data_IF_577031030145
#
_entry.id   IF_577031030145
#
_cell.length_a   1.000
_cell.length_b   1.000
_cell.length_c   1.000
_cell.angle_alpha   90.00
_cell.angle_beta   90.00
_cell.angle_gamma   90.00
#
_symmetry.space_group_name_H-M   'P 1'
#
loop_
_entity.id
_entity.type
_entity.pdbx_description
1 polymer ?
#
# COMPACT_ATOMS: atom_id res chain seq x y z
N UNK A 1 0.73 -48.71 -5.94
CA UNK A 1 -0.98 -48.03 -4.91
C UNK A 1 -1.33 -49.47 -4.79
N UNK A 2 -0.91 -50.02 -3.70
CA UNK A 2 -1.60 -50.90 -2.89
C UNK A 2 -3.08 -50.45 -1.99
N UNK A 3 -3.90 -50.81 -2.22
CA UNK A 3 -5.55 -50.32 -2.24
C UNK A 3 -5.46 -51.36 -0.76
N UNK A 4 -5.29 -50.90 0.51
CA UNK A 4 -5.97 -51.18 1.70
C UNK A 4 -7.63 -51.05 2.15
N UNK A 5 -8.39 -52.00 2.39
CA UNK A 5 -9.68 -51.63 2.64
C UNK A 5 -10.14 -50.93 3.62
N UNK A 6 -11.39 -50.22 3.68
CA UNK A 6 -11.20 -49.70 5.08
C UNK A 6 -11.95 -50.20 6.45
N UNK A 7 -10.73 -50.22 7.58
CA UNK A 7 -11.65 -50.94 9.02
C UNK A 7 -12.98 -50.26 9.12
N UNK A 8 -13.92 -50.94 9.72
CA UNK A 8 -15.30 -50.37 10.00
C UNK A 8 -15.07 -49.66 10.81
N UNK A 9 -16.18 -48.57 10.85
CA UNK A 9 -16.36 -47.38 11.63
C UNK A 9 -16.97 -48.11 12.86
N UNK A 10 -16.24 -47.97 14.11
CA UNK A 10 -17.03 -48.39 15.50
C UNK A 10 -17.63 -46.71 15.45
N UNK A 11 -18.68 -46.76 16.44
CA UNK A 11 -19.46 -46.00 17.18
C UNK A 11 -18.96 -45.91 18.19
N UNK A 12 -18.00 -45.09 18.96
CA UNK A 12 -18.06 -45.05 20.27
C UNK A 12 -19.37 -44.54 20.91
N UNK A 13 -19.63 -45.51 21.97
CA UNK A 13 -20.75 -45.22 22.92
C UNK A 13 -20.64 -44.18 23.96
N UNK A 14 -19.59 -43.44 23.97
CA UNK A 14 -19.42 -41.87 24.79
C UNK A 14 -21.02 -41.20 24.12
N UNK A 15 -21.61 -40.38 25.18
CA UNK A 15 -22.20 -38.97 25.13
C UNK A 15 -21.30 -38.08 24.42
N UNK A 16 -19.57 -38.07 24.35
CA UNK A 16 -19.21 -37.20 23.60
C UNK A 16 -19.24 -37.76 22.19
N UNK A 17 -19.65 -38.41 21.53
CA UNK A 17 -19.16 -38.88 19.95
C UNK A 17 -20.33 -38.56 19.59
N UNK A 18 -20.82 -37.32 19.33
CA UNK A 18 -21.89 -36.39 18.92
C UNK A 18 -21.64 -36.71 17.09
N UNK A 19 -20.71 -36.89 16.42
CA UNK A 19 -20.65 -36.73 15.00
C UNK A 19 -19.73 -37.75 15.05
N UNK A 20 -20.01 -38.60 14.15
CA UNK A 20 -19.24 -39.67 13.08
C UNK A 20 -17.58 -39.27 12.82
N UNK A 21 -16.39 -39.67 13.62
CA UNK A 21 -15.50 -39.18 13.29
C UNK A 21 -14.63 -40.01 11.72
N UNK A 22 -14.58 -39.98 10.57
CA UNK A 22 -13.83 -40.63 9.99
C UNK A 22 -12.41 -40.60 9.97
N UNK A 23 -11.48 -41.74 10.38
CA UNK A 23 -10.03 -41.42 10.91
C UNK A 23 -9.29 -41.00 9.40
N UNK A 24 -8.04 -40.56 9.51
CA UNK A 24 -7.38 -40.01 8.66
C UNK A 24 -6.69 -40.82 7.71
N UNK A 25 -6.62 -41.37 6.41
CA UNK A 25 -6.28 -42.54 5.51
C UNK A 25 -4.91 -41.67 5.54
N UNK A 26 -4.72 -40.60 5.21
CA UNK A 26 -3.61 -40.02 4.41
C UNK A 26 -3.44 -38.92 5.10
N UNK A 27 -2.22 -38.37 5.51
CA UNK A 27 -1.56 -36.99 5.87
C UNK A 27 -1.19 -36.42 4.48
N UNK A 28 -2.12 -35.11 4.97
CA UNK A 28 -1.43 -34.15 3.65
C UNK A 28 0.13 -33.61 3.55
N UNK A 29 1.15 -33.82 2.90
CA UNK A 29 2.14 -33.58 2.64
C UNK A 29 1.95 -31.90 1.85
N UNK A 30 2.32 -30.94 2.69
CA UNK A 30 2.45 -29.97 1.90
C UNK A 30 3.53 -29.43 1.11
N UNK A 31 4.96 -29.99 1.58
CA UNK A 31 5.69 -29.54 0.47
C UNK A 31 5.10 -29.90 -0.94
N UNK A 32 4.47 -31.38 -1.37
CA UNK A 32 4.24 -31.64 -2.44
C UNK A 32 3.29 -30.75 -3.07
N UNK A 33 2.64 -29.51 -2.49
CA UNK A 33 1.69 -28.75 -2.86
C UNK A 33 2.55 -26.98 -3.68
N UNK A 34 3.50 -27.14 -3.08
CA UNK A 34 4.13 -26.28 -4.08
C UNK A 34 5.34 -26.53 -5.14
N UNK A 35 5.14 -25.61 -6.48
CA UNK A 35 5.78 -25.97 -7.39
C UNK A 35 7.24 -25.36 -7.15
N UNK A 36 7.99 -26.34 -7.16
CA UNK A 36 9.59 -26.14 -6.76
C UNK A 36 10.22 -25.94 -8.11
N UNK A 37 9.88 -25.90 -8.97
CA UNK A 37 10.01 -25.39 -10.64
C UNK A 37 10.05 -24.32 -11.13
N UNK A 38 9.10 -23.40 -10.07
CA UNK A 38 8.56 -22.34 -10.54
C UNK A 38 9.86 -21.04 -10.59
N UNK A 39 9.66 -20.19 -11.68
CA UNK A 39 10.84 -19.31 -11.99
C UNK A 39 10.30 -17.84 -11.33
N UNK A 40 10.85 -16.89 -10.43
CA UNK A 40 10.24 -15.90 -10.69
C UNK A 40 9.94 -15.25 -11.69
N UNK A 41 8.82 -14.17 -12.07
CA UNK A 41 8.17 -12.97 -13.12
C UNK A 41 9.34 -12.31 -13.46
N UNK A 42 9.95 -12.03 -14.19
CA UNK A 42 10.72 -10.97 -14.67
C UNK A 42 9.75 -9.41 -15.37
N UNK A 43 8.29 -9.84 -14.99
CA UNK A 43 7.64 -8.41 -15.28
C UNK A 43 7.68 -7.57 -14.32
N UNK A 44 7.40 -6.35 -14.97
CA UNK A 44 6.82 -5.33 -13.99
C UNK A 44 5.88 -5.52 -12.85
N UNK A 45 5.72 -4.87 -11.62
CA UNK A 45 4.90 -5.05 -10.77
C UNK A 45 3.21 -4.99 -11.33
N UNK A 46 3.27 -4.28 -12.50
CA UNK A 46 1.67 -3.23 -12.92
C UNK A 46 1.77 -4.63 -14.11
N UNK A 47 2.61 -4.88 -14.85
CA UNK A 47 2.53 -6.17 -15.66
C UNK A 47 1.90 -7.57 -14.71
N UNK A 48 2.38 -7.96 -13.74
CA UNK A 48 2.20 -8.88 -12.91
C UNK A 48 1.17 -9.09 -12.42
N UNK A 49 0.44 -7.68 -12.27
CA UNK A 49 -1.30 -7.62 -11.55
C UNK A 49 -2.11 -7.92 -12.91
N UNK A 50 -1.54 -7.03 -13.95
CA UNK A 50 -2.43 -7.17 -15.25
C UNK A 50 -2.72 -8.73 -15.46
N UNK A 51 -1.22 -9.49 -15.75
CA UNK A 51 -1.38 -11.48 -15.89
C UNK A 51 -2.64 -11.83 -15.10
N UNK A 52 -2.01 -11.72 -13.65
CA UNK A 52 -2.85 -12.39 -12.69
C UNK A 52 -4.26 -12.27 -12.44
N UNK A 53 -4.48 -10.67 -13.33
CA UNK A 53 -6.33 -10.75 -13.26
C UNK A 53 -6.70 -11.17 -14.19
N UNK A 54 -6.01 -10.82 -15.63
CA UNK A 54 -6.01 -11.53 -16.88
C UNK A 54 -6.99 -12.96 -16.83
N UNK A 55 -5.54 -13.90 -16.01
CA UNK A 55 -5.69 -15.24 -15.83
C UNK A 55 -7.32 -15.86 -14.94
N UNK A 56 -7.56 -14.76 -14.13
CA UNK A 56 -8.77 -15.35 -13.20
C UNK A 56 -10.14 -14.96 -14.21
N UNK A 57 -9.83 -13.34 -15.02
CA UNK A 57 -10.72 -13.00 -16.04
C UNK A 57 -11.35 -14.28 -16.94
N UNK A 58 -9.83 -15.24 -16.95
CA UNK A 58 -10.40 -16.46 -18.20
C UNK A 58 -11.01 -17.61 -17.12
N UNK A 59 -10.90 -17.53 -16.09
CA UNK A 59 -11.70 -18.86 -15.46
C UNK A 59 -13.49 -18.62 -15.81
N UNK A 60 -13.61 -17.51 -15.62
CA UNK A 60 -14.97 -17.41 -15.57
C UNK A 60 -15.82 -16.60 -16.87
N UNK A 61 -15.42 -15.40 -17.52
CA UNK A 61 -15.81 -14.81 -18.47
C UNK A 61 -16.80 -15.34 -19.67
N UNK A 62 -16.32 -16.55 -19.87
CA UNK A 62 -17.42 -17.49 -20.97
C UNK A 62 -18.31 -18.28 -19.80
N UNK A 63 -18.71 -17.94 -19.02
CA UNK A 63 -19.78 -18.74 -17.99
C UNK A 63 -21.01 -17.59 -18.22
N UNK A 64 -21.88 -18.33 -18.38
CA UNK A 64 -22.71 -17.28 -18.34
C UNK A 64 -23.79 -17.67 -16.83
N UNK A 65 -23.47 -18.38 -16.01
CA UNK A 65 -23.58 -18.65 -14.40
C UNK A 65 -22.59 -18.87 -13.96
N UNK A 66 -22.42 -18.66 -12.65
CA UNK A 66 -21.63 -18.47 -11.84
C UNK A 66 -21.80 -18.69 -9.88
N UNK A 67 -20.96 -19.95 -9.65
CA UNK A 67 -21.82 -19.88 -8.02
C UNK A 67 -21.51 -18.93 -7.23
N UNK A 68 -22.41 -18.76 -6.48
CA UNK A 68 -21.83 -17.55 -5.13
C UNK A 68 -20.87 -17.78 -4.17
N UNK A 69 -20.12 -19.39 -4.08
CA UNK A 69 -18.90 -19.47 -3.73
C UNK A 69 -18.02 -19.36 -4.55
N UNK A 70 -18.05 -19.47 -6.22
CA UNK A 70 -16.71 -19.51 -7.11
C UNK A 70 -16.51 -17.31 -7.53
N UNK A 71 -17.81 -17.19 -7.39
CA UNK A 71 -17.52 -15.64 -7.52
C UNK A 71 -16.73 -14.86 -5.76
N UNK A 72 -16.98 -15.24 -4.77
CA UNK A 72 -16.32 -15.27 -4.00
C UNK A 72 -14.91 -15.55 -3.72
N UNK A 73 -14.93 -16.71 -4.30
CA UNK A 73 -13.14 -17.06 -4.40
C UNK A 73 -12.99 -15.93 -5.74
N UNK A 74 -12.93 -15.86 -6.64
CA UNK A 74 -13.02 -15.20 -8.14
C UNK A 74 -12.45 -13.58 -7.53
N UNK A 75 -13.18 -13.25 -6.37
CA UNK A 75 -13.37 -11.38 -5.79
C UNK A 75 -11.62 -11.94 -4.70
N UNK A 76 -11.78 -12.83 -3.95
CA UNK A 76 -10.76 -12.99 -3.17
C UNK A 76 -9.06 -13.24 -3.90
N UNK A 77 -9.26 -13.90 -5.32
CA UNK A 77 -8.45 -13.94 -5.91
C UNK A 77 -7.79 -12.43 -6.80
N UNK A 78 -9.00 -11.73 -7.16
CA UNK A 78 -8.54 -10.38 -7.68
C UNK A 78 -7.93 -9.27 -6.76
N UNK A 79 -8.17 -9.58 -5.66
CA UNK A 79 -7.65 -9.05 -4.25
C UNK A 79 -6.72 -9.22 -3.92
N UNK A 80 -6.40 -10.13 -3.42
CA UNK A 80 -4.55 -11.23 -3.87
C UNK A 80 -4.06 -10.76 -4.72
N UNK A 81 -4.43 -10.40 -5.96
CA UNK A 81 -3.63 -9.67 -7.10
C UNK A 81 -3.01 -8.88 -6.79
N UNK A 82 -3.92 -7.64 -5.65
CA UNK A 82 -3.47 -5.81 -5.71
C UNK A 82 -2.59 -6.37 -4.18
N UNK A 83 -2.71 -7.32 -3.43
CA UNK A 83 -1.70 -7.24 -2.51
C UNK A 83 -0.18 -8.01 -3.35
N UNK A 84 -0.29 -8.82 -4.07
CA UNK A 84 1.02 -9.51 -4.70
C UNK A 84 1.48 -7.96 -5.50
N UNK A 85 0.54 -7.28 -6.26
CA UNK A 85 1.18 -6.06 -6.84
C UNK A 85 2.32 -4.68 -5.81
N UNK A 86 1.33 -4.81 -4.68
CA UNK A 86 1.73 -3.77 -3.34
C UNK A 86 3.02 -4.47 -3.03
N UNK A 87 3.33 -5.89 -2.75
CA UNK A 87 4.30 -6.70 -2.43
C UNK A 87 5.68 -6.75 -3.48
N UNK A 88 5.44 -7.15 -4.39
CA UNK A 88 6.41 -6.77 -5.65
C UNK A 88 6.68 -5.46 -5.80
N UNK A 89 5.94 -4.53 -5.85
CA UNK A 89 6.40 -2.67 -6.14
C UNK A 89 7.39 -2.38 -4.53
N UNK A 90 6.54 -2.30 -3.59
CA UNK A 90 8.01 -2.46 -2.74
C UNK A 90 8.94 -2.88 -2.77
N UNK A 91 9.08 -4.73 -2.96
CA UNK A 91 10.21 -5.41 -2.93
C UNK A 91 11.46 -4.78 -4.25
N UNK A 92 10.81 -4.23 -5.19
CA UNK A 92 11.85 -3.87 -6.43
C UNK A 92 11.78 -2.33 -6.17
N UNK A 93 11.38 -1.62 -5.10
CA UNK A 93 11.93 -0.41 -4.52
C UNK A 93 12.94 -0.44 -4.20
N UNK A 94 12.82 -1.38 -3.50
CA UNK A 94 13.67 -1.26 -1.78
C UNK A 94 15.23 -1.81 -2.66
N UNK A 95 15.19 -2.53 -4.06
CA UNK A 95 16.42 -2.73 -4.78
C UNK A 95 16.79 -1.98 -5.24
N UNK A 96 16.24 -1.06 -6.24
CA UNK A 96 16.34 -0.26 -7.19
C UNK A 96 16.46 1.31 -6.99
N UNK A 97 15.70 1.86 -5.80
CA UNK A 97 15.91 3.15 -5.21
C UNK A 97 16.78 3.19 -3.71
N UNK A 98 17.60 3.75 -3.85
CA UNK A 98 18.52 4.54 -2.98
C UNK A 98 18.07 5.10 -1.48
N UNK A 99 16.83 5.70 -1.61
CA UNK A 99 16.30 6.03 -0.35
C UNK A 99 15.23 5.13 -0.11
N UNK A 100 14.89 4.59 -0.85
CA UNK A 100 13.80 3.22 -0.18
C UNK A 100 14.81 2.01 0.51
N UNK A 101 15.86 1.89 0.04
CA UNK A 101 16.84 0.97 0.48
C UNK A 101 17.46 1.40 2.07
N UNK A 102 17.45 2.54 1.62
CA UNK A 102 17.92 3.80 3.18
C UNK A 102 16.68 3.11 4.33
N UNK A 103 15.69 3.20 3.71
CA UNK A 103 14.56 3.77 4.70
C UNK A 103 14.63 1.75 5.46
N UNK A 104 14.53 1.21 4.40
CA UNK A 104 14.82 -0.38 4.38
C UNK A 104 15.84 -0.84 5.77
N UNK A 105 17.24 -0.19 5.74
CA UNK A 105 18.21 -0.44 6.24
C UNK A 105 18.18 -0.61 7.80
N UNK A 106 16.77 0.04 8.56
CA UNK A 106 16.89 0.09 9.85
C UNK A 106 15.50 -1.58 10.11
N UNK A 107 14.78 -1.65 9.37
CA UNK A 107 13.71 -2.81 9.67
C UNK A 107 14.50 -3.96 10.14
N UNK A 108 13.42 -4.69 10.72
CA UNK A 108 14.26 -6.02 11.20
C UNK A 108 13.07 -7.08 10.49
N UNK A 109 14.00 -8.52 10.52
CA UNK A 109 13.34 -9.71 9.45
C UNK A 109 13.36 -10.57 10.56
N UNK A 110 13.50 -11.77 10.13
CA UNK A 110 13.07 -12.84 10.92
C UNK A 110 14.71 -13.91 10.58
N UNK A 111 15.68 -14.12 11.62
CA UNK A 111 16.60 -15.38 11.54
C UNK A 111 16.17 -15.84 10.26
N UNK A 112 15.12 -16.92 10.34
CA UNK A 112 14.60 -17.61 9.11
C UNK A 112 14.58 -17.10 7.71
N UNK A 113 13.68 -16.09 7.35
CA UNK A 113 14.43 -15.18 6.48
C UNK A 113 15.86 -14.68 6.25
N UNK A 114 16.27 -14.39 6.74
CA UNK A 114 18.03 -14.43 6.62
C UNK A 114 18.39 -15.45 6.06
N UNK A 115 18.65 -16.54 6.72
CA UNK A 115 19.39 -17.71 6.14
C UNK A 115 18.59 -17.98 5.42
N UNK A 116 17.17 -18.21 4.74
CA UNK A 116 16.94 -19.05 3.61
C UNK A 116 16.66 -18.33 2.67
N UNK A 117 15.98 -16.73 2.87
CA UNK A 117 15.89 -16.35 1.42
C UNK A 117 16.93 -15.64 0.67
N UNK A 118 16.66 -15.56 -0.76
CA UNK A 118 17.62 -15.06 -1.25
C UNK A 118 17.85 -13.77 -1.37
N UNK A 119 19.12 -12.75 -1.54
CA UNK A 119 18.86 -11.50 -1.55
C UNK A 119 18.04 -10.91 -2.64
N UNK A 120 17.53 -11.40 -3.38
CA UNK A 120 16.24 -10.33 -4.01
C UNK A 120 14.85 -10.96 -4.18
N UNK A 121 15.10 -11.63 -2.53
CA UNK A 121 13.56 -11.71 -2.21
C UNK A 121 13.20 -11.53 -0.81
N UNK A 122 14.77 -10.98 -0.27
CA UNK A 122 14.67 -10.78 1.43
C UNK A 122 13.89 -9.54 1.42
N UNK A 123 13.75 -8.67 0.66
CA UNK A 123 12.51 -7.45 1.38
C UNK A 123 11.15 -7.97 1.41
N UNK A 124 10.72 -9.13 0.77
CA UNK A 124 9.55 -9.58 1.01
C UNK A 124 9.29 -10.01 2.72
N UNK A 125 10.33 -10.70 3.14
CA UNK A 125 10.35 -10.56 4.34
C UNK A 125 10.10 -9.30 5.77
N UNK A 126 10.22 -8.13 5.44
CA UNK A 126 10.04 -7.06 5.82
C UNK A 126 8.27 -6.91 5.32
N UNK A 127 7.36 -7.62 4.85
CA UNK A 127 6.02 -7.38 4.47
C UNK A 127 5.18 -8.83 5.25
N UNK A 128 6.14 -9.80 5.70
CA UNK A 128 5.20 -11.10 6.18
C UNK A 128 4.37 -10.60 7.49
N UNK A 129 4.45 -9.44 7.81
CA UNK A 129 3.43 -8.95 9.20
C UNK A 129 2.86 -7.77 9.08
N UNK A 130 2.94 -7.70 7.43
CA UNK A 130 2.11 -6.52 7.15
C UNK A 130 0.68 -6.76 6.20
N UNK A 131 -0.56 -6.25 6.74
CA UNK A 131 -1.61 -6.57 6.59
C UNK A 131 -2.03 -5.50 5.12
N UNK A 132 -2.87 -5.87 3.96
CA UNK A 132 -3.09 -4.53 2.87
C UNK A 132 -4.72 -4.90 3.31
N UNK A 133 -5.28 -4.88 4.46
CA UNK A 133 -6.48 -5.09 4.27
C UNK A 133 -7.54 -3.49 4.79
N UNK A 134 -6.77 -2.55 3.94
CA UNK A 134 -7.64 -1.15 4.25
C UNK A 134 -6.30 -0.35 3.07
N UNK A 135 -6.84 0.89 2.70
CA UNK A 135 -5.95 1.61 2.29
C UNK A 135 -4.57 2.60 3.03
N UNK A 136 -5.65 3.04 4.22
CA UNK A 136 -4.30 3.28 4.71
C UNK A 136 -3.30 1.97 5.48
N UNK A 137 -3.38 1.25 5.65
CA UNK A 137 -2.65 -0.03 5.89
C UNK A 137 -0.80 0.28 4.14
N UNK A 138 -2.19 0.02 3.47
CA UNK A 138 -0.97 0.47 2.38
C UNK A 138 0.27 1.87 2.29
N UNK A 139 -1.19 2.73 2.39
CA UNK A 139 -0.16 3.91 2.84
C UNK A 139 1.14 4.06 3.59
N UNK A 140 0.73 3.07 4.84
CA UNK A 140 1.22 3.01 6.32
C UNK A 140 3.10 2.51 5.58
N UNK A 141 2.59 0.95 5.22
CA UNK A 141 3.37 0.11 4.28
C UNK A 141 4.32 1.15 3.37
N UNK A 142 4.08 1.83 2.37
CA UNK A 142 4.98 2.43 2.02
C UNK A 142 6.08 3.47 2.62
N UNK A 143 4.96 4.16 3.68
CA UNK A 143 5.55 5.30 4.16
C UNK A 143 6.95 4.65 4.88
N UNK A 144 6.00 3.68 5.70
CA UNK A 144 7.43 3.18 6.76
C UNK A 144 8.95 1.99 5.98
N UNK A 145 8.86 1.71 5.04
CA UNK A 145 9.84 0.69 4.00
C UNK A 145 10.49 1.52 2.95
N UNK A 146 9.30 2.61 2.68
CA UNK A 146 10.39 3.00 1.41
C UNK A 146 10.58 4.66 1.59
N UNK A 147 9.74 5.26 2.52
CA UNK A 147 9.81 7.13 2.52
C UNK A 147 8.94 7.60 1.91
N UNK A 148 8.32 7.08 1.56
CA UNK A 148 6.90 7.56 0.19
C UNK A 148 5.87 7.54 0.76
N UNK A 149 5.54 8.95 0.56
CA UNK A 149 4.38 9.35 0.90
C UNK A 149 3.75 9.54 -0.57
N UNK A 150 2.39 8.58 -0.84
CA UNK A 150 1.48 8.20 -1.85
C UNK A 150 0.38 9.02 -1.18
N UNK A 151 0.10 9.91 -2.42
CA UNK A 151 -1.05 10.87 -2.63
C UNK A 151 -1.93 10.20 -3.58
N UNK A 152 -2.79 9.75 -2.80
CA UNK A 152 -3.96 8.79 -3.53
C UNK A 152 -5.56 9.87 -3.54
N UNK A 153 -6.58 9.96 -4.42
CA UNK A 153 -7.75 10.83 -4.13
C UNK A 153 -8.49 9.88 -3.25
N UNK A 154 -9.10 10.65 -2.69
CA UNK A 154 -10.13 10.10 -1.27
C UNK A 154 -11.14 9.49 -1.89
N UNK A 155 -11.61 9.37 -2.65
CA UNK A 155 -12.81 8.50 -4.03
C UNK A 155 -12.40 7.24 -4.14
N UNK A 156 -10.77 7.02 -4.70
CA UNK A 156 -10.31 5.81 -5.27
C UNK A 156 -9.79 5.28 -3.46
N UNK A 157 -9.59 5.43 -2.56
CA UNK A 157 -9.18 5.12 -1.16
C UNK A 157 -10.64 4.68 -0.57
N UNK A 158 -11.61 5.50 -0.90
CA UNK A 158 -12.74 5.46 -0.16
C UNK A 158 -13.15 3.68 -0.64
N UNK A 159 -13.23 3.47 -2.01
CA UNK A 159 -14.09 2.44 -2.82
C UNK A 159 -12.83 1.26 -2.50
N UNK A 160 -11.77 1.60 -2.01
CA UNK A 160 -10.88 0.68 -2.05
C UNK A 160 -11.04 -0.11 -0.67
N UNK A 161 -11.65 0.79 0.51
CA UNK A 161 -12.18 0.32 1.92
C UNK A 161 -13.37 -0.34 1.80
N UNK A 162 -14.13 -0.12 1.23
CA UNK A 162 -15.51 -0.64 0.77
C UNK A 162 -15.11 -2.42 -0.20
N UNK A 163 -14.80 -2.44 -0.75
CA UNK A 163 -14.23 -3.64 -1.12
C UNK A 163 -13.45 -4.40 -0.28
N UNK A 164 -12.40 -3.88 0.97
CA UNK A 164 -11.71 -4.28 1.99
C UNK A 164 -12.36 -5.13 2.53
N UNK A 165 -13.97 -4.27 3.25
CA UNK A 165 -14.90 -4.56 4.01
C UNK A 165 -15.44 -5.77 3.57
N UNK A 166 -15.38 -5.94 2.05
CA UNK A 166 -16.62 -6.95 1.65
C UNK A 166 -15.30 -8.37 1.71
N UNK A 167 -14.48 -8.06 1.48
CA UNK A 167 -12.68 -8.87 1.66
C UNK A 167 -13.13 -9.43 2.92
N UNK A 168 -13.12 -8.89 3.81
CA UNK A 168 -13.27 -8.88 5.43
C UNK A 168 -14.25 -9.82 5.79
N UNK A 169 -15.62 -9.82 5.30
CA UNK A 169 -16.63 -10.87 5.60
C UNK A 169 -16.57 -11.71 4.55
N UNK A 170 -16.15 -12.12 3.37
CA UNK A 170 -15.84 -13.57 2.41
C UNK A 170 -14.38 -14.20 3.37
N UNK A 171 -13.12 -13.66 3.55
CA UNK A 171 -12.61 -14.64 4.38
C UNK A 171 -12.83 -14.71 5.59
N UNK A 172 -13.89 -13.98 6.43
CA UNK A 172 -14.26 -14.08 7.83
C UNK A 172 -15.77 -14.28 7.91
N UNK A 173 -16.60 -14.78 7.99
CA UNK A 173 -17.58 -15.66 8.09
C UNK A 173 -18.41 -15.76 6.79
N UNK A 174 -17.81 -16.41 6.19
CA UNK A 174 -18.47 -16.96 4.72
C UNK A 174 -18.85 -16.15 4.46
N UNK A 175 -18.67 -14.92 4.22
CA UNK A 175 -19.16 -13.88 3.01
C UNK A 175 -20.64 -13.12 3.92
N UNK A 176 -20.74 -13.60 5.04
CA UNK A 176 -21.75 -13.13 5.92
C UNK A 176 -21.26 -11.59 6.75
N UNK A 177 -22.20 -10.44 6.42
CA UNK A 177 -22.23 -9.32 6.83
C UNK A 177 -22.41 -8.94 8.57
N UNK A 178 -20.85 -8.58 8.63
CA UNK A 178 -20.99 -8.62 9.99
C UNK A 178 -21.44 -6.89 11.07
N UNK A 179 -21.72 -6.83 11.93
CA UNK A 179 -21.81 -5.43 12.57
C UNK A 179 -20.81 -4.24 12.29
N UNK A 180 -19.53 -4.88 12.57
CA UNK A 180 -18.08 -3.74 12.62
C UNK A 180 -18.11 -3.73 10.86
N UNK A 181 -18.23 -4.03 9.75
CA UNK A 181 -17.97 -4.08 8.43
C UNK A 181 -19.22 -3.20 8.32
N UNK A 182 -20.84 -3.74 8.33
CA UNK A 182 -21.94 -3.03 8.35
C UNK A 182 -21.78 -0.83 8.70
N UNK A 183 -21.45 -1.43 10.00
CA UNK A 183 -20.92 0.03 10.22
C UNK A 183 -19.60 1.24 9.55
N UNK A 184 -18.78 0.36 8.95
CA UNK A 184 -17.74 0.97 8.13
C UNK A 184 -18.60 0.97 6.67
N UNK A 185 -19.47 0.36 6.47
CA UNK A 185 -20.34 0.36 4.73
C UNK A 185 -21.17 1.34 5.33
N UNK A 186 -21.93 1.78 6.22
CA UNK A 186 -23.15 2.55 6.44
C UNK A 186 -24.06 1.70 7.01
N UNK A 187 -23.89 1.73 8.19
CA UNK A 187 -25.41 1.25 9.42
C UNK A 187 -26.86 1.15 8.34
N UNK A 188 -27.36 2.55 8.14
CA UNK A 188 -28.67 2.89 8.00
C UNK A 188 -28.93 2.17 6.58
N UNK A 189 -28.09 1.69 5.75
CA UNK A 189 -28.82 0.88 4.42
C UNK A 189 -27.90 -0.76 4.51
N UNK A 190 -27.40 -1.03 5.85
CA UNK A 190 -26.76 -2.09 6.18
C UNK A 190 -27.12 -3.02 7.06
N UNK A 191 -28.02 -2.32 8.06
CA UNK A 191 -28.56 -2.92 9.07
C UNK A 191 -29.28 -4.11 8.79
N UNK A 192 -29.91 -3.94 7.96
CA UNK A 192 -30.95 -5.21 7.28
C UNK A 192 -30.49 -6.39 6.76
N UNK A 193 -29.07 -6.33 6.46
CA UNK A 193 -28.77 -7.53 5.75
C UNK A 193 -27.50 -8.12 6.90
N UNK A 194 -27.69 -7.82 8.20
CA UNK A 194 -27.08 -8.70 9.17
C UNK A 194 -27.01 -10.05 9.18
N UNK A 195 -26.06 -10.85 8.97
CA UNK A 195 -25.92 -12.43 8.97
C UNK A 195 -26.69 -12.75 7.92
N UNK A 196 -26.48 -11.69 6.42
CA UNK A 196 -27.02 -12.31 5.00
C UNK A 196 -25.55 -11.83 4.35
N UNK A 197 -25.51 -13.88 3.40
CA UNK A 197 -24.59 -13.56 2.68
C UNK A 197 -23.98 -13.11 1.55
N UNK A 198 -22.99 -12.42 0.87
CA UNK A 198 -22.42 -11.21 0.22
C UNK A 198 -22.83 -12.07 -1.16
N UNK A 199 -23.72 -12.15 -1.88
CA UNK A 199 -24.22 -12.36 -3.49
C UNK A 199 -23.25 -11.73 -4.65
N UNK A 200 -22.41 -12.19 -5.03
CA UNK A 200 -21.77 -10.83 -6.20
C UNK A 200 -22.22 -12.05 -8.24
N UNK A 201 -22.74 -10.89 -8.50
CA UNK A 201 -22.89 -11.47 -9.68
C UNK A 201 -21.53 -10.74 -10.58
N UNK A 202 -21.86 -11.45 -12.48
CA UNK A 202 -20.66 -11.15 -13.10
C UNK A 202 -20.82 -9.99 -13.19
N UNK A 203 -21.34 -8.68 -13.17
CA UNK A 203 -21.04 -7.76 -13.37
C UNK A 203 -21.00 -6.58 -12.06
N UNK A 204 -21.02 -7.26 -10.85
CA UNK A 204 -20.24 -6.95 -9.51
C UNK A 204 -18.76 -6.90 -9.40
N UNK A 205 -18.26 -8.63 -10.29
CA UNK A 205 -17.06 -9.11 -10.61
C UNK A 205 -15.79 -8.12 -11.40
N UNK A 206 -16.95 -7.90 -12.87
CA UNK A 206 -16.65 -6.69 -13.46
C UNK A 206 -15.99 -5.47 -12.90
N UNK A 207 -16.94 -4.93 -12.13
CA UNK A 207 -16.84 -3.49 -11.44
C UNK A 207 -15.38 -3.93 -10.74
N UNK A 208 -15.91 -4.45 -9.77
CA UNK A 208 -14.48 -5.19 -8.64
C UNK A 208 -13.00 -5.22 -9.63
N UNK A 209 -13.47 -6.20 -10.93
CA UNK A 209 -11.91 -6.06 -11.20
C UNK A 209 -11.49 -4.67 -11.51
N UNK A 210 -12.23 -4.11 -12.59
CA UNK A 210 -12.20 -2.29 -13.24
C UNK A 210 -11.34 -1.76 -12.19
N UNK A 211 -12.38 -1.60 -10.56
CA UNK A 211 -11.84 -0.45 -9.21
C UNK A 211 -10.55 -1.52 -9.09
N UNK A 212 -10.10 -2.24 -8.50
CA UNK A 212 -8.93 -2.74 -8.58
C UNK A 212 -7.90 -2.45 -9.39
N UNK A 213 -8.01 -2.68 -10.82
CA UNK A 213 -7.03 -1.87 -11.59
C UNK A 213 -7.19 -0.49 -11.48
N UNK A 214 -7.92 0.55 -11.44
CA UNK A 214 -7.81 1.80 -11.01
C UNK A 214 -6.98 1.88 -10.14
N UNK A 215 -7.38 1.36 -8.89
CA UNK A 215 -6.79 1.83 -7.82
C UNK A 215 -5.01 1.05 -7.75
N UNK A 216 -4.41 -0.27 -8.34
CA UNK A 216 -3.45 -0.32 -8.88
C UNK A 216 -2.48 0.48 -9.59
N UNK A 217 -3.12 1.22 -10.85
CA UNK A 217 -2.65 2.50 -11.96
C UNK A 217 -2.84 3.48 -10.75
N UNK A 218 -3.42 3.89 -10.09
CA UNK A 218 -3.28 5.18 -8.98
C UNK A 218 -2.26 5.48 -8.45
N UNK A 219 -2.02 3.87 -7.49
CA UNK A 219 -0.67 3.57 -6.86
C UNK A 219 0.63 3.66 -7.62
N UNK A 220 0.50 2.92 -8.44
CA UNK A 220 1.60 2.97 -9.64
C UNK A 220 2.22 4.46 -10.03
N UNK A 221 0.95 5.19 -10.48
CA UNK A 221 1.69 6.43 -11.04
C UNK A 221 1.75 7.55 -9.69
N UNK A 222 1.56 7.37 -8.59
CA UNK A 222 1.34 8.28 -7.50
C UNK A 222 3.12 7.81 -6.72
N UNK A 223 3.37 6.36 -6.69
CA UNK A 223 4.43 6.23 -6.25
C UNK A 223 5.94 6.11 -7.68
N UNK A 224 5.83 6.44 -9.21
CA UNK A 224 6.08 6.86 -9.97
C UNK A 224 6.73 8.12 -9.76
N UNK A 225 5.79 8.90 -9.79
CA UNK A 225 5.72 10.52 -9.27
C UNK A 225 6.65 10.95 -8.03
N UNK A 226 6.56 10.31 -7.14
CA UNK A 226 6.87 10.59 -5.56
C UNK A 226 8.57 10.07 -5.73
N UNK A 227 9.08 9.29 -6.61
CA UNK A 227 10.24 8.26 -6.62
C UNK A 227 10.85 9.32 -7.49
N UNK A 228 10.83 9.74 -8.43
CA UNK A 228 11.17 10.52 -9.61
C UNK A 228 10.98 11.95 -8.52
N UNK A 229 10.04 12.87 -7.87
CA UNK A 229 9.95 13.76 -7.48
C UNK A 229 11.45 13.56 -6.60
N UNK A 230 11.80 12.84 -5.75
CA UNK A 230 12.65 12.50 -4.38
C UNK A 230 14.02 12.97 -5.19
N UNK A 231 13.99 12.02 -6.30
CA UNK A 231 15.42 11.90 -6.84
C UNK A 231 15.99 13.38 -7.63
N UNK A 232 14.60 14.22 -7.76
CA UNK A 232 15.44 15.78 -8.36
C UNK A 232 14.78 16.64 -7.28
N UNK A 233 15.37 16.84 -5.93
CA UNK A 233 14.89 17.56 -5.24
C UNK A 233 14.85 18.81 -5.74
N UNK A 234 13.56 19.69 -5.39
CA UNK A 234 13.35 21.10 -6.10
C UNK A 234 13.25 22.40 -4.86
N UNK A 235 12.92 21.85 -3.61
CA UNK A 235 12.86 22.36 -2.42
C UNK A 235 14.16 22.50 -2.10
N UNK A 236 14.92 24.16 -1.29
CA UNK A 236 15.89 24.13 -0.60
C UNK A 236 15.50 23.70 0.74
N UNK A 237 16.81 23.21 1.15
CA UNK A 237 16.44 22.32 2.49
C UNK A 237 17.29 23.64 3.34
N UNK A 238 17.27 23.61 4.63
CA UNK A 238 18.28 24.81 5.58
C UNK A 238 17.24 25.92 6.06
N UNK A 239 17.83 27.04 7.12
CA UNK A 239 17.44 27.91 7.51
C UNK A 239 17.80 29.30 6.80
N UNK A 240 17.79 29.99 6.75
CA UNK A 240 18.20 31.33 6.81
C UNK A 240 19.31 31.67 5.56
N UNK A 241 20.38 31.90 5.26
CA UNK A 241 20.87 32.29 3.98
C UNK A 241 21.78 30.78 3.97
N UNK A 242 21.52 30.08 4.79
CA UNK A 242 22.14 27.90 4.51
C UNK A 242 20.99 27.07 3.57
N UNK A 243 19.90 28.32 3.25
CA UNK A 243 19.09 27.62 2.12
C UNK A 243 19.66 26.62 0.83
N UNK A 244 20.02 25.39 0.81
CA UNK A 244 20.48 25.05 -0.63
C UNK A 244 19.43 24.07 -1.10
N UNK A 245 19.61 23.94 -2.41
CA UNK A 245 19.11 22.70 -3.56
C UNK A 245 19.61 21.37 -2.79
N UNK A 246 18.87 20.59 -2.43
CA UNK A 246 19.92 19.03 -2.49
C UNK A 246 20.38 18.65 -3.51
N UNK A 247 21.56 17.52 -4.15
CA UNK A 247 21.97 16.93 -5.07
C UNK A 247 21.23 16.60 -5.73
N UNK A 248 21.03 16.98 -7.07
CA UNK A 248 20.02 16.01 -8.14
C UNK A 248 20.82 14.86 -8.18
N UNK A 249 19.64 13.62 -8.63
CA UNK A 249 20.54 12.31 -9.46
C UNK A 249 20.81 12.48 -10.51
N UNK A 250 20.32 13.56 -11.55
CA UNK A 250 20.23 13.76 -12.83
C UNK A 250 20.65 14.56 -13.37
N UNK A 251 21.48 14.52 -14.39
CA UNK A 251 22.45 15.43 -14.89
C UNK A 251 21.47 16.54 -15.96
N UNK A 252 20.22 15.89 -15.89
CA UNK A 252 19.33 16.69 -17.45
C UNK A 252 19.72 16.30 -18.99
N UNK A 253 20.77 15.61 -19.02
CA UNK A 253 20.96 15.00 -20.44
C UNK A 253 20.65 13.28 -20.49
N UNK A 254 19.79 13.09 -21.60
CA UNK A 254 19.41 12.04 -21.67
C UNK A 254 20.35 10.67 -21.80
N UNK A 255 20.98 11.12 -22.72
CA UNK A 255 22.12 9.70 -23.09
C UNK A 255 23.11 9.71 -21.74
N UNK A 256 23.52 10.60 -20.78
CA UNK A 256 24.07 10.21 -19.52
C UNK A 256 23.07 9.71 -18.69
N UNK A 257 21.93 10.25 -18.47
CA UNK A 257 21.13 9.55 -17.32
C UNK A 257 19.80 8.17 -17.75
N UNK A 258 20.19 7.96 -18.87
CA UNK A 258 19.43 6.39 -19.47
C UNK A 258 19.54 5.35 -18.86
N UNK A 259 20.95 5.11 -18.46
CA UNK A 259 20.84 3.28 -18.01
C UNK A 259 20.45 3.88 -16.00
N UNK A 260 20.33 4.99 -15.75
CA UNK A 260 19.94 5.03 -14.20
C UNK A 260 18.25 5.21 -14.57
N UNK A 261 17.77 5.77 -15.61
CA UNK A 261 16.69 6.32 -15.81
C UNK A 261 15.82 4.82 -16.09
N UNK A 262 16.46 3.96 -16.53
CA UNK A 262 15.83 2.47 -17.29
C UNK A 262 15.50 1.70 -16.29
N UNK A 263 16.07 1.74 -15.22
CA UNK A 263 16.10 1.26 -13.79
C UNK A 263 14.65 1.42 -13.21
N UNK A 264 15.00 2.65 -12.77
CA UNK A 264 13.35 3.04 -12.25
C UNK A 264 12.27 3.10 -13.04
N UNK A 265 12.22 3.32 -14.64
CA UNK A 265 11.41 3.66 -15.60
C UNK A 265 10.46 2.01 -15.98
N UNK A 266 11.69 0.85 -15.78
CA UNK A 266 10.93 -0.46 -15.76
C UNK A 266 10.42 -1.16 -14.85
N UNK A 267 10.54 -0.42 -13.43
CA UNK A 267 9.65 -1.16 -11.55
C UNK A 267 8.13 -0.42 -12.62
N UNK A 268 7.97 0.97 -13.12
CA UNK A 268 6.66 1.25 -13.44
C UNK A 268 6.00 1.02 -14.61
N UNK A 269 6.39 0.93 -15.67
CA UNK A 269 6.15 0.98 -16.93
C UNK A 269 5.53 -0.55 -16.65
N UNK A 270 4.16 -0.42 -18.35
CA UNK A 270 3.97 -1.92 -18.39
C UNK A 270 4.23 -2.03 -19.49
N UNK A 271 4.45 -3.55 -20.06
CA UNK A 271 5.07 -4.13 -21.86
C UNK A 271 3.72 -4.03 -22.52
N UNK A 272 2.31 -4.30 -21.74
CA UNK A 272 1.62 -4.07 -22.98
C UNK A 272 1.10 -2.90 -23.64
N UNK A 273 0.86 -2.96 -25.02
CA UNK A 273 0.93 -1.96 -25.44
C UNK A 273 -0.35 -0.29 -25.25
N UNK A 274 0.11 0.68 -25.30
CA UNK A 274 -0.55 1.49 -24.99
C UNK A 274 -0.91 1.60 -23.72
N UNK A 275 -0.42 1.17 -22.87
CA UNK A 275 -0.49 1.26 -21.62
C UNK A 275 0.83 2.24 -20.94
N UNK A 276 1.86 2.31 -21.92
CA UNK A 276 3.39 3.52 -21.30
C UNK A 276 3.49 4.34 -22.28
N UNK A 277 3.77 5.42 -21.92
CA UNK A 277 4.48 6.16 -22.90
C UNK A 277 6.21 6.02 -23.00
N UNK A 278 6.75 6.26 -24.00
CA UNK A 278 8.01 5.29 -24.21
C UNK A 278 8.84 6.54 -23.20
N UNK A 279 9.79 5.75 -22.94
CA UNK A 279 11.42 6.31 -21.75
C UNK A 279 11.13 7.54 -22.10
N UNK A 280 12.10 7.87 -23.18
CA UNK A 280 12.72 8.66 -23.69
C UNK A 280 11.61 9.65 -23.11
N UNK A 281 10.04 10.04 -24.09
CA UNK A 281 9.09 10.84 -24.07
C UNK A 281 9.43 11.06 -22.09
N UNK A 282 9.38 9.97 -21.42
CA UNK A 282 8.82 10.17 -19.95
C UNK A 282 10.13 10.58 -19.22
N UNK A 283 11.18 10.51 -20.20
CA UNK A 283 12.19 11.65 -19.04
C UNK A 283 12.32 12.81 -19.46
N UNK A 284 11.84 13.09 -20.61
CA UNK A 284 11.80 14.51 -21.23
C UNK A 284 10.53 15.47 -20.50
N UNK A 285 9.40 14.52 -20.57
CA UNK A 285 8.43 15.15 -19.77
C UNK A 285 8.61 15.53 -17.89
N UNK A 286 9.82 14.44 -17.13
CA UNK A 286 10.21 14.65 -16.19
C UNK A 286 10.90 15.84 -15.63
N UNK A 287 12.20 15.71 -16.79
CA UNK A 287 12.92 16.91 -16.30
C UNK A 287 12.42 18.39 -16.70
N UNK A 288 11.80 18.54 -18.00
CA UNK A 288 11.08 19.32 -18.13
C UNK A 288 10.29 20.30 -17.11
N UNK A 289 9.27 19.15 -16.19
CA UNK A 289 8.75 19.71 -14.96
C UNK A 289 9.47 20.06 -13.77
N UNK A 290 10.28 19.27 -13.67
CA UNK A 290 11.60 20.16 -13.02
C UNK A 290 12.45 21.09 -12.82
N UNK A 291 12.70 21.34 -13.82
CA UNK A 291 12.78 22.95 -14.37
C UNK A 291 11.78 24.18 -14.39
N UNK A 292 10.74 23.91 -14.53
CA UNK A 292 10.11 24.28 -14.37
C UNK A 292 9.47 24.72 -13.17
N UNK A 293 9.73 23.83 -12.19
CA UNK A 293 9.53 24.12 -10.52
C UNK A 293 10.49 24.80 -9.80
N UNK A 294 11.91 24.66 -10.71
CA UNK A 294 13.12 25.36 -10.36
C UNK A 294 12.95 26.91 -10.94
N UNK A 295 12.76 26.92 -12.10
CA UNK A 295 11.88 28.73 -12.63
C UNK A 295 11.08 29.18 -11.53
N UNK A 296 10.15 28.46 -11.30
CA UNK A 296 8.88 29.63 -10.47
C UNK A 296 9.85 29.53 -8.83
N UNK A 297 10.93 28.81 -8.55
CA UNK A 297 11.31 29.07 -7.58
C UNK A 297 12.42 30.35 -6.93
N UNK A 298 13.04 30.62 -8.57
CA UNK A 298 14.03 31.80 -8.70
C UNK A 298 12.67 33.00 -9.11
N UNK A 299 12.09 32.82 -9.83
CA UNK A 299 11.12 34.13 -9.62
C UNK A 299 10.12 34.43 -8.61
N UNK A 300 9.73 33.35 -8.07
CA UNK A 300 9.19 33.88 -6.16
C UNK A 300 10.39 34.47 -5.21
N UNK A 301 11.77 34.20 -5.38
CA UNK A 301 12.61 34.79 -4.66
C UNK A 301 12.45 35.95 -5.32
N UNK A 302 12.77 36.24 -5.94
CA UNK A 302 13.00 37.86 -6.85
C UNK A 302 11.63 39.08 -6.03
N UNK A 303 10.53 38.63 -5.81
CA UNK A 303 9.34 39.54 -5.50
C UNK A 303 9.46 39.79 -3.91
N UNK A 304 10.56 39.54 -3.28
CA UNK A 304 10.79 40.34 -1.96
C UNK A 304 10.17 41.87 -2.32
N UNK A 305 9.93 42.66 -1.86
CA UNK A 305 9.75 44.20 -1.45
C UNK A 305 10.86 44.81 -1.05
N UNK A 306 11.68 45.72 -1.34
CA UNK A 306 12.81 46.47 -0.70
C UNK A 306 12.08 47.52 -0.22
N UNK A 307 11.89 47.29 1.43
CA UNK A 307 11.56 48.51 2.11
C UNK A 307 12.64 49.35 1.91
N UNK A 308 12.19 50.61 1.82
CA UNK A 308 12.62 52.15 1.69
C UNK A 308 13.38 52.02 3.18
N UNK A 309 14.16 52.24 3.89
CA UNK A 309 14.86 52.69 4.89
C UNK A 309 14.24 54.11 5.19
N UNK A 310 13.82 54.58 5.63
CA UNK A 310 13.12 56.13 6.18
C UNK A 310 14.29 56.69 7.48
N UNK A 311 15.06 57.52 7.32
CA UNK A 311 15.42 58.13 8.58
C UNK A 311 14.34 59.53 9.03
N UNK A 312 14.47 59.50 10.53
CA UNK A 312 14.03 60.84 10.89
C UNK A 312 12.72 61.52 11.26
N UNK A 313 12.13 61.91 12.17
CA UNK A 313 12.43 62.20 13.22
C UNK A 313 11.30 62.86 13.93
N UNK A 314 11.50 62.86 15.56
CA UNK A 314 10.95 63.89 16.47
C UNK A 314 9.28 63.50 16.75
N UNK A 315 9.20 63.68 18.09
CA UNK A 315 8.74 64.06 19.34
C UNK A 315 7.19 63.91 19.80
N UNK A 316 6.83 63.58 20.45
CA UNK A 316 5.47 63.62 21.37
C UNK A 316 4.90 62.29 22.41
N UNK A 317 5.10 62.71 23.41
CA UNK A 317 4.73 61.82 24.97
C UNK A 317 3.62 63.20 25.06
N UNK A 318 2.85 63.08 26.54
CA UNK A 318 2.77 62.01 27.33
C UNK A 318 1.08 61.66 28.14
N UNK A 319 1.20 60.63 28.36
CA UNK A 319 0.16 60.12 29.61
C UNK A 319 -0.69 59.46 29.31
N UNK A 320 -1.05 58.82 29.83
CA UNK A 320 -2.24 57.39 30.42
C UNK A 320 -1.89 56.28 30.95
N UNK A 321 -1.93 56.39 32.52
CA UNK A 321 -2.18 55.64 33.63
C UNK A 321 -2.63 54.11 34.02
N UNK A 322 -2.32 53.64 34.76
CA UNK A 322 -3.13 52.51 35.47
C UNK A 322 -3.28 50.81 34.83
N UNK A 323 -3.00 50.30 35.21
CA UNK A 323 -3.07 49.01 36.63
C UNK A 323 -4.00 47.28 36.18
N UNK A 324 -3.15 46.43 35.84
CA UNK A 324 -3.57 45.28 36.69
C UNK A 324 -5.13 44.33 35.78
N UNK A 325 -5.03 43.42 35.75
CA UNK A 325 -4.86 41.77 36.54
C UNK A 325 -4.44 40.86 35.47
N UNK A 326 -3.91 40.04 35.97
CA UNK A 326 -3.25 38.19 35.88
C UNK A 326 -4.85 37.78 36.06
N UNK A 327 -5.09 36.58 35.32
CA UNK A 327 -5.42 35.59 36.07
C UNK A 327 -5.27 34.35 35.05
N UNK A 328 -4.58 33.23 35.71
CA UNK A 328 -3.99 31.91 34.81
C UNK A 328 -5.48 31.10 35.18
N UNK A 329 -5.63 30.25 34.14
CA UNK A 329 -6.20 28.75 34.98
C UNK A 329 -5.56 27.57 33.81
N UNK A 330 -4.70 27.00 34.82
CA UNK A 330 -4.35 25.26 34.36
C UNK A 330 -5.18 24.67 34.93
N UNK A 331 -5.47 23.15 34.13
CA UNK A 331 -6.62 22.42 34.47
C UNK A 331 -5.82 20.97 33.56
N UNK A 332 -5.67 20.07 35.15
CA UNK A 332 -5.04 18.97 35.81
C UNK A 332 -5.35 18.03 34.61
N UNK A 333 -4.22 16.97 34.76
CA UNK A 333 -3.96 15.71 34.18
C UNK A 333 -4.32 14.74 35.46
N UNK A 334 -5.21 13.79 35.43
CA UNK A 334 -4.61 12.63 36.18
C UNK A 334 -4.38 11.39 35.88
N UNK A 335 -3.00 11.29 36.77
CA UNK A 335 -2.04 10.21 37.30
C UNK A 335 -2.91 9.06 37.26
N UNK A 336 -2.45 8.07 36.34
CA UNK A 336 -3.70 6.68 36.96
C UNK A 336 -2.13 5.80 37.51
N UNK A 337 -2.53 4.75 37.90
CA UNK A 337 -1.54 4.12 38.98
C UNK A 337 -0.93 2.75 37.99
N UNK A 338 0.12 2.42 38.83
CA UNK A 338 1.16 1.28 38.27
C UNK A 338 0.80 0.42 39.20
N UNK A 339 0.07 -0.40 39.00
CA UNK A 339 0.10 -1.83 39.69
C UNK A 339 1.53 -3.48 39.94
N UNK A 340 2.11 -2.96 40.95
CA UNK A 340 3.07 -4.05 40.62
C UNK A 340 2.22 -5.75 41.12
N UNK A 341 2.20 -6.40 40.76
CA UNK A 341 2.17 -8.05 40.86
C UNK A 341 3.58 -8.56 40.89
N UNK A 342 3.39 -9.16 42.71
CA UNK A 342 4.56 -9.89 42.58
C UNK A 342 4.50 -11.80 42.51
N UNK A 343 5.75 -12.40 42.76
CA UNK A 343 6.03 -13.46 42.69
C UNK A 343 4.88 -14.54 42.89
N UNK A 344 4.48 -15.83 42.52
CA UNK A 344 4.70 -17.05 42.80
C UNK A 344 4.48 -17.66 41.00
#
# INVERSE_FOLDING_TARGET
MTIQTPGSSTSSADYSAIVKVTPFTQILSTEALFDKSHKLSKLSPIDEFIENANKLNLLWINHDEISSEFASILFLGYFSAVESYVRALVRTLIQTDIYSQKCAENQQITFGAALHHNKQLLPEALMDNHSFTASENILKTFKSLTDIELVIDEAITTELDKICQLRHCCVHRFGKLGAKNAMALGLTSHSKLFEKPLTLSRDDLLLVSSTLRSVVKTINNAAYKAVLDRTFPTVPVGKGDKKRLPKSLWSKDYEADKELFIKYYKVFSSTNKDESPKMKEMYTRFIAEKEQALQKISKGAAKKPNIPQGQGDANGHPQGDTSHQQENNAVDVPQEQVAQEGAK
#
